data_IF_417576035313
#
_entry.id   IF_417576035313
#
_cell.length_a   1.000
_cell.length_b   1.000
_cell.length_c   1.000
_cell.angle_alpha   90.00
_cell.angle_beta   90.00
_cell.angle_gamma   90.00
#
_symmetry.space_group_name_H-M   'P 1'
#
loop_
_entity.id
_entity.type
_entity.pdbx_description
1 polymer ?
#
# COMPACT_ATOMS: atom_id res chain seq x y z
N UNK A 1 -1.50 -25.58 89.46
CA UNK A 1 -2.46 -25.68 88.48
C UNK A 1 -3.17 -24.29 88.43
N UNK A 2 -3.56 -23.21 89.66
CA UNK A 2 -4.15 -22.05 89.61
C UNK A 2 -3.30 -21.41 88.41
N UNK A 3 -1.91 -21.22 88.09
CA UNK A 3 -1.28 -19.74 87.51
C UNK A 3 -1.33 -20.36 85.75
N UNK A 4 -1.88 -21.29 85.24
CA UNK A 4 -1.67 -21.60 84.10
C UNK A 4 -2.98 -21.26 83.10
N UNK A 5 -4.05 -21.50 84.46
CA UNK A 5 -5.57 -21.04 83.99
C UNK A 5 -5.69 -19.79 84.47
N UNK A 6 -4.92 -18.89 84.13
CA UNK A 6 -4.69 -17.38 84.45
C UNK A 6 -4.04 -16.68 82.87
N UNK A 7 -2.82 -17.28 82.80
CA UNK A 7 -2.66 -17.33 81.12
C UNK A 7 -3.51 -17.63 79.94
N UNK A 8 -4.25 -18.25 79.93
CA UNK A 8 -5.16 -19.07 79.02
C UNK A 8 -6.52 -17.83 79.39
N UNK A 9 -6.33 -16.68 80.14
CA UNK A 9 -7.82 -16.22 80.33
C UNK A 9 -6.97 -14.54 80.27
N UNK A 10 -5.62 -14.41 79.48
CA UNK A 10 -5.63 -13.14 80.14
C UNK A 10 -5.46 -12.52 78.44
N UNK A 11 -6.06 -11.48 78.26
CA UNK A 11 -6.50 -10.72 77.35
C UNK A 11 -5.08 -9.64 76.76
N UNK A 12 -4.26 -9.28 77.68
CA UNK A 12 -3.93 -8.41 77.70
C UNK A 12 -2.84 -8.46 76.12
N UNK A 13 -2.60 -9.75 76.08
CA UNK A 13 -1.46 -10.27 74.71
C UNK A 13 -2.44 -10.82 73.49
N UNK A 14 -3.49 -10.34 73.27
CA UNK A 14 -4.57 -10.52 72.37
C UNK A 14 -4.18 -9.65 70.88
N UNK A 15 -3.78 -7.48 71.08
CA UNK A 15 -3.20 -6.99 70.56
C UNK A 15 -1.80 -7.30 69.96
N UNK A 16 -0.71 -8.16 70.62
CA UNK A 16 0.42 -8.18 70.24
C UNK A 16 0.01 -9.74 69.27
N UNK A 17 -0.63 -10.38 69.41
CA UNK A 17 -0.83 -11.56 68.58
C UNK A 17 -1.58 -10.97 67.18
N UNK A 18 -2.72 -10.25 67.20
CA UNK A 18 -3.09 -9.77 66.13
C UNK A 18 -1.78 -8.91 65.10
N UNK A 19 -1.21 -7.85 66.24
CA UNK A 19 -0.48 -7.18 65.11
C UNK A 19 0.64 -8.24 64.68
N UNK A 20 1.14 -9.21 65.22
CA UNK A 20 2.23 -10.26 64.67
C UNK A 20 1.44 -10.96 63.57
N UNK A 21 0.21 -11.09 63.49
CA UNK A 21 -0.06 -11.45 62.18
C UNK A 21 -1.23 -11.12 61.19
N UNK A 22 -0.91 -9.69 61.81
CA UNK A 22 -1.60 -8.67 60.45
C UNK A 22 -0.21 -8.23 59.88
N UNK A 23 1.09 -8.27 60.26
CA UNK A 23 2.43 -7.45 60.07
C UNK A 23 3.10 -8.61 58.49
N UNK A 24 2.67 -10.23 59.09
CA UNK A 24 3.24 -10.56 57.65
C UNK A 24 2.28 -10.25 56.34
N UNK A 25 1.54 -10.20 56.20
CA UNK A 25 0.59 -9.67 54.79
C UNK A 25 0.85 -8.33 54.47
N UNK A 26 0.93 -7.11 55.79
CA UNK A 26 1.34 -5.95 55.50
C UNK A 26 2.85 -5.60 54.69
N UNK A 27 3.70 -6.45 55.31
CA UNK A 27 5.02 -6.30 55.03
C UNK A 27 5.04 -7.16 53.19
N UNK A 28 4.56 -8.42 53.11
CA UNK A 28 4.13 -9.15 52.11
C UNK A 28 3.34 -8.23 51.23
N UNK A 29 2.47 -7.18 51.48
CA UNK A 29 2.10 -6.10 50.01
C UNK A 29 3.25 -5.33 50.05
N UNK A 30 4.03 -4.51 51.03
CA UNK A 30 5.04 -4.04 50.62
C UNK A 30 5.67 -4.44 49.50
N UNK A 31 6.40 -5.84 50.01
CA UNK A 31 7.11 -6.47 49.09
C UNK A 31 7.09 -6.27 47.52
N UNK A 32 5.59 -7.00 47.45
CA UNK A 32 5.23 -6.39 46.03
C UNK A 32 5.21 -5.62 45.61
N UNK A 33 4.59 -4.16 46.23
CA UNK A 33 5.05 -2.95 45.73
C UNK A 33 6.35 -2.44 45.30
N UNK A 34 7.66 -2.97 46.14
CA UNK A 34 8.90 -2.55 45.52
C UNK A 34 9.52 -3.70 44.72
N UNK A 35 8.71 -4.38 44.34
CA UNK A 35 9.60 -5.94 43.47
C UNK A 35 8.93 -5.18 42.26
N UNK A 36 7.49 -5.09 42.40
CA UNK A 36 6.83 -4.66 41.12
C UNK A 36 6.94 -3.08 40.41
N UNK A 37 7.80 -2.24 41.39
CA UNK A 37 8.59 -1.05 40.99
C UNK A 37 9.62 -0.89 40.60
N UNK A 38 10.51 -2.20 41.00
CA UNK A 38 11.72 -2.59 40.20
C UNK A 38 11.34 -3.01 38.44
N UNK A 39 10.48 -4.13 38.37
CA UNK A 39 10.02 -4.58 37.33
C UNK A 39 9.79 -3.90 36.53
N UNK A 40 8.71 -2.78 36.68
CA UNK A 40 8.61 -1.85 35.84
C UNK A 40 9.21 -0.86 35.43
N UNK A 41 10.51 -0.52 35.90
CA UNK A 41 11.29 0.55 35.89
C UNK A 41 12.30 -0.59 35.03
N UNK A 42 12.98 -1.59 34.49
CA UNK A 42 13.53 -2.27 33.69
C UNK A 42 12.63 -2.73 32.44
N UNK A 43 10.98 -2.99 32.90
CA UNK A 43 10.77 -2.94 31.67
C UNK A 43 10.63 -1.51 30.66
N UNK A 44 10.43 -0.75 31.63
CA UNK A 44 10.31 0.83 30.86
C UNK A 44 11.45 1.11 29.84
N UNK A 45 13.02 0.84 30.63
CA UNK A 45 14.27 0.78 30.41
C UNK A 45 14.73 0.05 28.73
N UNK A 46 14.12 -1.02 29.30
CA UNK A 46 14.34 -2.17 28.57
C UNK A 46 13.14 -2.04 26.89
N UNK A 47 12.34 -1.46 27.10
CA UNK A 47 11.39 -0.92 26.04
C UNK A 47 12.25 0.46 25.25
N UNK A 48 12.87 1.08 25.95
CA UNK A 48 13.74 2.38 25.34
C UNK A 48 14.74 2.29 24.76
N UNK A 49 15.16 1.10 24.69
CA UNK A 49 16.20 0.65 24.45
C UNK A 49 16.19 -0.42 23.29
N UNK A 50 14.84 -1.14 23.26
CA UNK A 50 13.96 -1.65 22.13
C UNK A 50 13.86 -0.68 21.12
N UNK A 51 12.84 0.22 21.68
CA UNK A 51 12.67 1.22 20.39
C UNK A 51 13.79 1.90 19.87
N UNK A 52 14.48 2.59 20.42
CA UNK A 52 16.07 3.52 20.02
C UNK A 52 16.35 2.26 18.77
N UNK A 53 16.90 0.92 19.17
CA UNK A 53 17.52 -0.14 18.62
C UNK A 53 16.32 -0.42 17.09
N UNK A 54 15.11 -0.42 17.23
CA UNK A 54 14.18 -0.61 16.26
C UNK A 54 14.46 0.29 15.37
N UNK A 55 14.37 1.90 15.87
CA UNK A 55 14.56 3.23 14.88
C UNK A 55 15.99 2.45 13.92
N UNK A 56 17.01 2.75 14.79
CA UNK A 56 18.28 2.29 13.82
C UNK A 56 18.70 1.69 13.47
N UNK A 57 17.98 0.33 13.80
CA UNK A 57 18.66 -0.78 12.28
C UNK A 57 17.64 -0.53 11.54
N UNK A 58 16.02 0.05 11.39
CA UNK A 58 15.68 0.32 10.20
C UNK A 58 15.68 0.96 9.17
N UNK A 59 16.97 1.89 9.95
CA UNK A 59 17.29 3.25 8.65
C UNK A 59 18.17 2.64 7.61
N UNK A 60 18.55 1.38 8.25
CA UNK A 60 19.85 0.92 7.27
C UNK A 60 18.95 -0.07 6.05
N UNK A 61 17.64 -0.27 6.38
CA UNK A 61 16.66 -1.57 5.23
C UNK A 61 17.07 -2.94 5.73
N UNK A 62 16.26 -3.85 4.85
CA UNK A 62 16.67 -5.06 5.17
C UNK A 62 17.81 -6.05 4.37
N UNK A 63 18.49 -5.32 3.70
CA UNK A 63 19.65 -5.59 3.09
C UNK A 63 20.93 -5.14 3.78
N UNK A 64 20.95 -4.36 4.71
CA UNK A 64 22.20 -3.89 6.15
C UNK A 64 21.91 -4.56 7.41
N UNK A 65 23.09 -5.22 7.33
CA UNK A 65 23.26 -6.31 8.96
C UNK A 65 22.77 -4.97 9.73
N UNK A 66 21.97 -5.10 10.62
CA UNK A 66 21.55 -4.69 12.16
C UNK A 66 22.47 -5.34 13.13
N UNK A 67 22.88 -6.62 13.09
CA UNK A 67 23.72 -6.99 14.24
C UNK A 67 24.59 -5.63 14.88
N UNK A 68 25.13 -4.76 15.02
CA UNK A 68 25.81 -4.03 15.44
C UNK A 68 24.85 -2.97 16.50
N UNK A 69 23.53 -3.03 16.11
CA UNK A 69 22.68 -2.32 16.57
C UNK A 69 22.29 -2.80 17.90
N UNK A 70 21.67 -4.27 17.18
CA UNK A 70 21.34 -5.75 18.73
C UNK A 70 22.97 -5.45 19.78
N UNK A 71 24.19 -5.61 18.74
CA UNK A 71 24.90 -5.67 20.11
C UNK A 71 25.42 -4.37 20.69
N UNK A 72 24.89 -3.37 20.82
CA UNK A 72 25.22 -1.85 21.00
C UNK A 72 23.70 -2.19 22.38
N UNK A 73 22.80 -2.69 22.01
CA UNK A 73 21.59 -2.46 22.72
C UNK A 73 22.37 -3.54 24.14
N UNK A 74 22.44 -4.60 23.65
CA UNK A 74 23.11 -5.61 24.69
C UNK A 74 24.31 -5.06 26.02
N UNK A 75 25.02 -4.11 25.11
CA UNK A 75 26.13 -3.31 25.84
C UNK A 75 25.48 -2.40 27.01
N UNK A 76 24.53 -1.45 26.24
CA UNK A 76 23.62 -0.58 27.19
C UNK A 76 22.97 -1.04 28.29
N UNK A 77 22.19 -2.38 28.24
CA UNK A 77 21.27 -2.76 29.03
C UNK A 77 22.12 -3.49 30.16
N UNK A 78 23.37 -4.12 29.86
CA UNK A 78 24.07 -4.82 30.81
C UNK A 78 24.90 -3.55 31.19
N UNK A 79 25.03 -2.52 30.75
CA UNK A 79 25.78 -0.87 31.49
C UNK A 79 24.90 -0.81 32.28
N UNK A 80 23.71 -0.64 32.07
CA UNK A 80 22.61 0.19 32.76
C UNK A 80 22.08 -1.13 34.08
N UNK A 81 22.10 -2.44 34.19
CA UNK A 81 21.37 -3.04 34.55
C UNK A 81 21.96 -4.40 34.97
N UNK A 82 23.21 -4.98 34.69
CA UNK A 82 23.77 -6.25 35.15
C UNK A 82 23.83 -6.30 36.19
N UNK A 83 24.46 -5.57 36.84
CA UNK A 83 24.67 -5.40 38.85
C UNK A 83 23.05 -5.78 39.40
N UNK A 84 22.00 -5.08 38.41
CA UNK A 84 20.74 -4.73 38.91
C UNK A 84 19.96 -6.61 38.83
N UNK A 85 20.84 -7.53 39.36
CA UNK A 85 20.16 -8.60 39.02
C UNK A 85 19.16 -9.15 38.02
N UNK A 86 19.91 -8.78 37.15
CA UNK A 86 19.34 -8.75 35.33
C UNK A 86 20.30 -10.36 34.76
N UNK A 87 19.38 -11.23 34.71
CA UNK A 87 19.95 -12.44 33.75
C UNK A 87 19.04 -13.06 32.67
N UNK A 88 19.81 -14.03 32.10
CA UNK A 88 19.19 -14.53 30.74
C UNK A 88 18.80 -13.39 29.89
N UNK A 89 19.07 -12.34 29.55
CA UNK A 89 18.92 -11.34 28.53
C UNK A 89 19.17 -11.95 27.22
N UNK A 90 18.01 -11.66 26.51
CA UNK A 90 17.90 -12.06 25.20
C UNK A 90 17.69 -10.94 24.24
N UNK A 91 18.11 -10.80 23.54
CA UNK A 91 17.72 -9.81 22.20
C UNK A 91 17.84 -10.37 20.90
N UNK A 92 16.65 -10.16 19.71
CA UNK A 92 16.46 -10.63 18.72
C UNK A 92 16.05 -9.05 17.74
N UNK A 93 16.58 -9.18 16.55
CA UNK A 93 16.09 -8.66 15.85
C UNK A 93 16.04 -8.81 14.39
N UNK A 94 14.87 -8.98 13.61
CA UNK A 94 14.17 -9.56 12.43
C UNK A 94 13.99 -8.89 11.22
N UNK A 95 13.91 -8.96 10.16
CA UNK A 95 13.07 -8.08 9.13
C UNK A 95 11.42 -8.98 8.81
N UNK A 96 10.36 -8.22 8.43
CA UNK A 96 9.27 -8.30 8.06
C UNK A 96 8.46 -7.78 7.16
N UNK A 97 8.97 -7.76 5.68
CA UNK A 97 8.89 -6.72 4.31
C UNK A 97 10.19 -5.61 5.05
N UNK A 98 9.12 -4.37 5.47
CA UNK A 98 9.46 -2.98 5.47
C UNK A 98 10.07 -2.99 7.24
N UNK A 99 9.15 -4.03 8.16
CA UNK A 99 9.03 -4.04 9.20
C UNK A 99 10.06 -4.51 10.09
N UNK A 100 10.93 -3.85 10.68
CA UNK A 100 12.08 -4.68 11.58
C UNK A 100 11.39 -4.48 13.37
N UNK A 101 11.56 -5.69 13.44
CA UNK A 101 11.06 -6.28 14.69
C UNK A 101 11.87 -6.82 15.78
N UNK A 102 12.27 -5.69 16.86
CA UNK A 102 13.01 -6.14 17.59
C UNK A 102 12.28 -6.74 19.09
N UNK A 103 12.41 -7.80 19.71
CA UNK A 103 12.14 -8.70 21.09
C UNK A 103 13.46 -8.56 21.78
N UNK A 104 12.92 -8.42 22.79
CA UNK A 104 13.85 -8.20 24.19
C UNK A 104 13.38 -8.79 25.18
N UNK A 105 14.13 -10.09 25.63
CA UNK A 105 13.42 -10.51 27.32
C UNK A 105 14.47 -10.44 28.26
N UNK A 106 14.46 -10.47 29.97
CA UNK A 106 15.32 -10.57 30.70
C UNK A 106 14.67 -11.57 31.81
N UNK A 107 15.63 -11.74 32.73
CA UNK A 107 15.13 -12.07 34.07
C UNK A 107 15.15 -11.10 35.25
N UNK A 108 14.42 -10.54 35.85
CA UNK A 108 14.85 -9.26 37.05
C UNK A 108 14.75 -10.39 38.41
N UNK A 109 15.56 -10.72 39.27
CA UNK A 109 15.32 -11.03 40.18
C UNK A 109 14.42 -10.22 41.04
N UNK A 110 13.53 -11.17 42.46
CA UNK A 110 13.20 -10.45 43.10
C UNK A 110 13.52 -10.05 44.50
N UNK A 111 13.40 -8.81 45.28
CA UNK A 111 13.97 -8.55 46.41
C UNK A 111 13.18 -9.10 48.16
N UNK A 112 11.95 -8.90 47.90
CA UNK A 112 11.20 -9.49 48.88
C UNK A 112 10.04 -10.38 49.09
N UNK A 113 9.32 -10.58 47.65
CA UNK A 113 8.60 -11.28 47.23
C UNK A 113 8.74 -12.65 47.52
N UNK A 114 10.06 -13.11 47.20
CA UNK A 114 10.79 -14.27 47.32
C UNK A 114 10.67 -15.06 48.61
N UNK A 115 10.76 -14.47 49.39
CA UNK A 115 10.39 -14.78 51.01
C UNK A 115 8.90 -15.56 50.88
N UNK A 116 7.98 -15.54 50.14
CA UNK A 116 6.75 -16.06 49.88
C UNK A 116 6.66 -17.62 49.58
N UNK A 117 6.41 -18.57 50.37
CA UNK A 117 6.11 -19.92 49.65
C UNK A 117 5.29 -19.80 48.25
N UNK A 118 5.75 -20.74 47.41
CA UNK A 118 5.68 -20.81 46.38
C UNK A 118 5.88 -19.48 45.47
N UNK A 119 6.82 -18.21 45.29
CA UNK A 119 6.78 -17.40 44.72
C UNK A 119 8.51 -17.60 44.54
N UNK A 120 8.73 -17.43 42.90
CA UNK A 120 9.98 -17.43 42.71
C UNK A 120 10.99 -16.29 42.68
N UNK A 121 12.50 -16.66 42.43
CA UNK A 121 12.83 -15.14 42.77
C UNK A 121 13.51 -14.88 41.63
N UNK A 122 12.79 -14.68 40.90
CA UNK A 122 13.09 -13.80 39.58
C UNK A 122 11.54 -13.75 38.79
N UNK A 123 11.56 -13.05 37.99
CA UNK A 123 10.31 -12.26 37.03
C UNK A 123 10.56 -12.54 35.55
N UNK A 124 9.96 -12.73 34.34
CA UNK A 124 10.95 -12.74 33.16
C UNK A 124 9.83 -11.53 32.53
N UNK A 125 10.63 -10.25 32.43
CA UNK A 125 9.89 -9.06 31.87
C UNK A 125 10.51 -9.47 29.92
N UNK A 126 9.58 -8.88 29.16
CA UNK A 126 9.90 -8.85 28.12
C UNK A 126 9.17 -7.48 27.25
N UNK A 127 9.68 -7.14 26.57
CA UNK A 127 9.45 -5.99 25.64
C UNK A 127 9.28 -6.49 24.12
N UNK A 128 8.52 -5.31 23.12
CA UNK A 128 8.67 -5.41 21.83
C UNK A 128 8.71 -4.20 21.18
N UNK A 129 9.61 -3.81 19.83
CA UNK A 129 9.27 -2.63 19.42
C UNK A 129 9.54 -2.94 18.00
N UNK A 130 8.15 -2.38 17.23
CA UNK A 130 8.56 -2.38 15.68
C UNK A 130 8.54 -1.15 15.32
N UNK A 131 9.95 -1.16 13.85
CA UNK A 131 9.96 0.17 13.44
C UNK A 131 9.64 0.02 11.63
N UNK A 132 8.86 0.86 10.79
CA UNK A 132 8.30 0.35 9.67
C UNK A 132 9.29 1.53 8.50
N UNK A 133 10.13 1.01 8.16
CA UNK A 133 10.98 1.64 6.97
C UNK A 133 10.09 2.01 6.08
N UNK A 134 9.74 3.27 5.72
CA UNK A 134 9.18 4.17 4.21
C UNK A 134 10.15 4.59 3.51
N UNK A 135 10.31 3.93 2.46
CA UNK A 135 10.57 3.89 0.94
C UNK A 135 10.12 4.74 -0.16
N UNK A 136 10.86 6.24 -0.58
CA UNK A 136 10.59 6.59 -1.49
C UNK A 136 9.75 5.72 -2.89
N UNK A 137 8.19 5.95 -3.17
CA UNK A 137 7.49 4.89 -3.97
C UNK A 137 7.90 5.90 -5.16
N UNK A 138 7.74 5.05 -6.21
CA UNK A 138 7.93 5.46 -8.08
C UNK A 138 6.18 5.51 -8.22
N UNK A 139 6.69 7.11 -8.67
CA UNK A 139 4.84 7.71 -8.96
C UNK A 139 4.94 8.27 -10.14
N UNK A 140 4.93 8.15 -10.99
CA UNK A 140 4.02 8.99 -12.45
C UNK A 140 3.57 10.05 -12.37
N UNK A 141 4.32 10.88 -13.02
CA UNK A 141 3.80 12.43 -13.40
C UNK A 141 2.48 12.22 -14.43
N UNK A 142 1.72 13.56 -14.36
CA UNK A 142 1.01 13.40 -15.84
C UNK A 142 1.27 13.44 -17.30
N UNK A 143 0.61 12.96 -18.46
CA UNK A 143 1.04 12.92 -19.15
C UNK A 143 1.97 13.94 -20.33
N UNK A 144 3.00 13.91 -20.52
CA UNK A 144 3.46 14.86 -21.41
C UNK A 144 2.36 15.30 -22.50
N UNK A 145 2.07 14.04 -23.67
CA UNK A 145 1.18 14.21 -24.30
C UNK A 145 -0.07 13.33 -24.37
N UNK A 146 -1.23 14.28 -24.75
CA UNK A 146 -2.58 13.46 -24.27
C UNK A 146 -3.45 14.28 -26.06
N UNK A 147 -3.75 13.00 -26.35
CA UNK A 147 -4.32 13.29 -28.00
C UNK A 147 -5.32 12.19 -28.23
N UNK A 148 -6.53 12.85 -28.41
CA UNK A 148 -7.90 11.86 -29.19
C UNK A 148 -8.13 12.20 -30.23
N UNK A 149 -8.67 11.66 -31.17
CA UNK A 149 -8.81 11.75 -32.80
C UNK A 149 -10.36 12.52 -32.92
N UNK A 150 -10.53 13.68 -33.02
CA UNK A 150 -11.46 14.78 -33.03
C UNK A 150 -12.33 13.87 -33.90
N UNK A 151 -12.34 13.30 -35.17
CA UNK A 151 -13.09 12.79 -36.18
C UNK A 151 -13.84 11.41 -36.21
N UNK A 152 -12.90 10.78 -34.55
CA UNK A 152 -13.93 9.82 -34.27
C UNK A 152 -15.25 9.93 -33.77
N UNK A 153 -16.33 8.97 -34.74
CA UNK A 153 -17.80 8.84 -34.38
C UNK A 153 -18.31 8.70 -33.26
N UNK A 154 -17.55 8.28 -32.13
CA UNK A 154 -17.72 8.29 -31.15
C UNK A 154 -17.64 9.18 -29.72
N UNK A 155 -18.22 8.94 -28.74
CA UNK A 155 -17.49 9.95 -27.78
C UNK A 155 -16.50 9.27 -26.40
N UNK A 156 -15.12 9.40 -26.67
CA UNK A 156 -14.15 9.16 -25.91
C UNK A 156 -13.89 9.76 -24.85
N UNK A 157 -13.59 9.26 -23.70
CA UNK A 157 -12.96 10.13 -22.44
C UNK A 157 -11.96 8.96 -21.52
N UNK A 158 -10.70 9.37 -21.61
CA UNK A 158 -9.75 9.02 -20.69
C UNK A 158 -9.96 8.98 -19.21
N UNK A 159 -10.04 7.90 -18.52
CA UNK A 159 -9.38 8.41 -16.94
C UNK A 159 -8.46 7.69 -16.38
N UNK A 160 -7.61 8.17 -15.49
CA UNK A 160 -6.43 7.69 -14.78
C UNK A 160 -6.78 7.17 -13.60
N UNK A 161 -6.62 6.05 -13.01
CA UNK A 161 -6.64 5.47 -11.29
C UNK A 161 -6.01 4.78 -11.00
N UNK A 162 -5.55 4.56 -9.57
CA UNK A 162 -4.55 3.56 -8.98
C UNK A 162 -5.43 2.37 -8.70
N UNK A 163 -4.91 1.27 -9.42
CA UNK A 163 -5.01 -0.36 -9.16
C UNK A 163 -4.27 -0.82 -8.31
N UNK A 164 -5.45 -1.69 -7.26
CA UNK A 164 -4.28 -2.81 -6.51
C UNK A 164 -4.03 -3.93 -7.49
N UNK A 165 -3.26 -4.63 -7.85
CA UNK A 165 -3.14 -5.76 -8.32
C UNK A 165 -3.24 -6.79 -7.22
N UNK A 166 -3.25 -6.90 -6.38
CA UNK A 166 -3.08 -7.76 -5.28
C UNK A 166 -4.52 -8.79 -5.35
N UNK A 167 -4.34 -10.17 -5.95
CA UNK A 167 -5.62 -10.96 -5.72
C UNK A 167 -5.93 -11.03 -4.89
N UNK A 168 -5.51 -11.44 -3.45
CA UNK A 168 -5.67 -11.63 -2.34
C UNK A 168 -6.20 -10.69 -1.37
N UNK A 169 -6.64 -9.51 -2.27
CA UNK A 169 -7.37 -8.36 -1.42
C UNK A 169 -8.29 -8.40 -1.64
N UNK A 170 -9.46 -8.39 -0.10
CA UNK A 170 -10.40 -8.44 0.03
C UNK A 170 -11.23 -7.04 -0.41
N UNK A 171 -11.28 -7.23 -1.25
CA UNK A 171 -12.27 -5.74 -2.68
C UNK A 171 -12.18 -6.70 -4.03
N UNK A 172 -13.33 -6.10 -4.28
CA UNK A 172 -13.93 -6.53 -5.67
C UNK A 172 -12.89 -5.39 -6.61
N UNK A 173 -13.17 -5.96 -7.98
CA UNK A 173 -12.21 -5.33 -9.08
C UNK A 173 -12.65 -3.90 -8.80
N UNK A 174 -13.64 -3.30 -8.85
CA UNK A 174 -14.25 -1.91 -8.66
C UNK A 174 -13.47 -1.28 -7.41
N UNK A 175 -13.47 -1.84 -6.05
CA UNK A 175 -12.96 -1.13 -4.93
C UNK A 175 -11.62 -1.05 -5.21
N UNK A 176 -10.95 -2.00 -5.72
CA UNK A 176 -9.59 -1.87 -6.24
C UNK A 176 -9.11 -0.62 -6.95
N UNK A 177 -10.07 -0.08 -7.32
CA UNK A 177 -9.79 1.25 -8.62
C UNK A 177 -10.00 2.49 -7.79
N UNK A 178 -9.12 3.02 -7.38
CA UNK A 178 -9.13 4.36 -6.67
C UNK A 178 -8.91 5.27 -7.50
N UNK A 179 -9.37 6.69 -6.57
CA UNK A 179 -8.35 8.07 -7.63
C UNK A 179 -8.88 8.16 -8.38
N UNK A 180 -9.87 7.60 -9.35
CA UNK A 180 -10.66 7.83 -10.77
C UNK A 180 -11.17 8.94 -11.13
N UNK A 181 -9.56 9.67 -12.14
CA UNK A 181 -9.95 10.85 -12.49
C UNK A 181 -9.68 11.27 -14.10
N UNK A 182 -10.60 12.42 -14.74
CA UNK A 182 -10.65 12.19 -16.08
C UNK A 182 -9.33 13.00 -16.65
N UNK A 183 -8.74 12.30 -17.45
CA UNK A 183 -7.80 12.63 -18.45
C UNK A 183 -7.99 13.92 -19.98
N UNK A 184 -8.66 13.58 -20.30
CA UNK A 184 -9.22 14.03 -21.86
C UNK A 184 -9.85 13.34 -22.33
N UNK A 185 -11.24 14.42 -23.02
CA UNK A 185 -12.26 13.90 -23.90
C UNK A 185 -11.93 14.43 -25.66
N UNK A 186 -12.49 13.82 -26.38
CA UNK A 186 -12.41 14.33 -27.35
C UNK A 186 -13.76 15.06 -28.01
N UNK A 187 -14.04 15.89 -27.00
CA UNK A 187 -15.25 16.45 -26.79
C UNK A 187 -14.43 18.15 -27.10
N UNK A 188 -12.87 18.11 -26.56
CA UNK A 188 -12.42 19.17 -27.14
C UNK A 188 -11.55 19.71 -25.59
N UNK A 189 -12.48 18.83 -24.30
CA UNK A 189 -12.05 19.16 -23.18
C UNK A 189 -10.82 18.10 -22.61
N UNK A 190 -9.04 18.86 -22.04
CA UNK A 190 -7.98 18.30 -21.48
C UNK A 190 -8.12 19.22 -20.35
N UNK A 191 -8.48 17.77 -19.47
CA UNK A 191 -9.26 18.32 -17.53
C UNK A 191 -7.64 18.50 -17.04
N UNK A 192 -6.32 18.22 -17.43
CA UNK A 192 -5.11 18.91 -16.90
C UNK A 192 -4.61 20.19 -17.21
N UNK A 193 -5.39 20.74 -18.56
CA UNK A 193 -5.48 22.34 -18.71
C UNK A 193 -5.95 23.20 -18.43
N UNK A 194 -7.73 22.15 -18.70
CA UNK A 194 -8.68 23.07 -17.95
C UNK A 194 -8.93 23.80 -16.90
N UNK A 195 -8.36 22.88 -15.67
CA UNK A 195 -8.66 23.07 -14.38
C UNK A 195 -7.27 22.70 -13.58
N UNK A 196 -5.93 23.23 -13.55
CA UNK A 196 -5.14 23.17 -13.08
C UNK A 196 -5.04 23.48 -12.06
N UNK A 197 -5.75 23.81 -11.02
CA UNK A 197 -5.64 24.37 -9.32
C UNK A 197 -6.57 23.56 -9.17
N UNK A 198 -7.50 22.82 -9.40
CA UNK A 198 -8.69 22.03 -9.11
C UNK A 198 -7.98 20.09 -9.79
N UNK A 199 -7.38 19.84 -10.40
CA UNK A 199 -7.19 18.53 -10.85
C UNK A 199 -6.11 18.07 -10.11
N UNK A 200 -6.28 16.87 -9.84
CA UNK A 200 -5.31 16.09 -8.75
C UNK A 200 -4.94 14.77 -9.44
N UNK A 201 -3.90 14.68 -9.82
CA UNK A 201 -3.54 13.44 -10.60
C UNK A 201 -3.27 12.55 -9.68
N UNK A 202 -3.80 11.26 -9.84
CA UNK A 202 -3.87 10.47 -8.38
C UNK A 202 -2.17 9.79 -8.31
N UNK A 203 -2.36 10.11 -7.10
CA UNK A 203 -0.36 9.25 -6.38
C UNK A 203 -0.96 7.67 -5.88
N UNK A 204 -0.13 6.96 -6.41
CA UNK A 204 -0.66 5.64 -6.05
C UNK A 204 0.06 5.22 -4.40
N UNK A 205 -0.49 4.28 -3.63
CA UNK A 205 0.26 3.49 -2.32
C UNK A 205 1.10 2.62 -2.80
N UNK A 206 1.84 2.19 -2.02
CA UNK A 206 2.33 0.61 -2.09
C UNK A 206 2.26 -0.21 -2.51
N UNK A 207 2.31 -0.96 -3.62
CA UNK A 207 1.49 -1.68 -4.43
C UNK A 207 1.18 -1.46 -5.36
N UNK A 208 0.33 -0.35 -5.44
CA UNK A 208 -0.67 -0.35 -6.33
C UNK A 208 -0.03 0.58 -7.53
N UNK A 209 -0.66 0.30 -8.80
CA UNK A 209 0.15 1.10 -10.12
C UNK A 209 -0.76 1.77 -10.52
N UNK A 210 -0.36 2.59 -11.21
CA UNK A 210 -1.12 3.41 -12.55
C UNK A 210 -2.08 2.66 -13.39
N UNK A 211 -3.04 2.95 -13.92
CA UNK A 211 -4.14 2.13 -14.85
C UNK A 211 -4.74 3.22 -15.26
N UNK A 212 -5.48 3.09 -16.40
CA UNK A 212 -6.37 3.78 -17.34
C UNK A 212 -7.69 3.28 -17.73
N UNK A 213 -8.49 3.94 -17.83
CA UNK A 213 -10.02 3.26 -18.62
C UNK A 213 -10.14 4.29 -19.45
N UNK A 214 -10.56 3.87 -20.21
CA UNK A 214 -11.00 4.09 -22.02
C UNK A 214 -12.47 3.91 -21.84
N UNK A 215 -13.23 5.14 -21.73
CA UNK A 215 -14.76 5.17 -21.65
C UNK A 215 -14.84 5.56 -22.89
N UNK A 216 -16.16 5.14 -23.35
CA UNK A 216 -16.34 5.09 -25.19
C UNK A 216 -18.07 5.15 -25.23
N UNK A 217 -18.75 5.79 -25.62
CA UNK A 217 -20.06 6.00 -25.65
C UNK A 217 -20.30 6.35 -27.15
N UNK A 218 -20.94 5.03 -28.02
CA UNK A 218 -21.27 4.88 -29.26
C UNK A 218 -21.56 5.80 -30.09
N UNK A 219 -21.47 6.37 -30.89
CA UNK A 219 -22.66 7.10 -31.75
C UNK A 219 -22.74 8.54 -31.27
N UNK A 220 -21.95 9.10 -30.28
CA UNK A 220 -22.29 9.67 -29.46
C UNK A 220 -21.48 11.53 -29.48
N UNK A 221 -20.81 10.86 -30.36
CA UNK A 221 -20.06 12.44 -30.96
C UNK A 221 -20.22 13.87 -30.69
N UNK A 222 -21.57 13.62 -31.61
CA UNK A 222 -22.31 15.59 -31.26
C UNK A 222 -23.08 15.09 -30.11
N UNK A 223 -22.97 14.52 -29.05
CA UNK A 223 -24.29 14.64 -28.27
C UNK A 223 -22.91 14.26 -26.68
N UNK A 224 -22.53 15.35 -26.26
CA UNK A 224 -21.29 14.60 -25.17
C UNK A 224 -21.86 14.12 -24.08
N UNK A 225 -22.77 15.32 -23.71
CA UNK A 225 -23.59 15.43 -22.79
C UNK A 225 -24.16 14.33 -21.88
N UNK A 226 -24.71 13.07 -23.16
CA UNK A 226 -24.98 11.73 -22.84
C UNK A 226 -23.95 11.04 -21.74
N UNK A 227 -23.19 11.48 -21.69
CA UNK A 227 -22.04 10.55 -20.53
C UNK A 227 -22.94 10.72 -19.08
N UNK A 228 -23.10 11.80 -18.97
CA UNK A 228 -24.32 12.16 -17.71
C UNK A 228 -25.16 11.90 -16.86
N UNK A 229 -26.24 11.26 -18.23
CA UNK A 229 -27.03 10.67 -18.30
C UNK A 229 -27.55 9.11 -17.21
N UNK A 230 -28.71 9.19 -17.42
CA UNK A 230 -28.66 7.74 -16.44
C UNK A 230 -28.63 6.32 -17.41
N UNK A 231 -27.74 5.69 -17.36
CA UNK A 231 -27.21 4.59 -18.46
C UNK A 231 -28.53 3.44 -18.27
N UNK A 232 -29.62 3.42 -17.89
CA UNK A 232 -31.04 2.94 -18.20
C UNK A 232 -31.65 3.01 -19.24
N UNK A 233 -31.33 4.50 -19.46
CA UNK A 233 -31.83 5.28 -20.96
C UNK A 233 -31.60 4.90 -22.05
N UNK A 234 -30.08 4.14 -22.00
CA UNK A 234 -29.06 3.76 -23.08
C UNK A 234 -29.86 3.58 -24.82
N UNK A 235 -30.93 2.62 -23.97
CA UNK A 235 -31.68 2.19 -25.35
C UNK A 235 -32.85 3.29 -26.09
N UNK A 236 -32.94 4.24 -25.15
CA UNK A 236 -34.19 5.28 -26.37
C UNK A 236 -32.79 5.93 -27.33
N UNK A 237 -31.83 6.21 -27.06
CA UNK A 237 -30.51 7.07 -27.93
C UNK A 237 -29.77 6.24 -28.73
N UNK A 238 -29.57 4.93 -28.72
CA UNK A 238 -28.45 3.90 -29.13
C UNK A 238 -29.32 3.34 -29.99
N UNK A 239 -29.30 3.55 -31.34
CA UNK A 239 -30.33 3.12 -32.00
C UNK A 239 -29.76 1.39 -32.47
N UNK A 240 -28.93 0.46 -31.53
CA UNK A 240 -28.65 -0.55 -31.89
C UNK A 240 -28.89 -1.41 -30.92
N UNK A 241 -29.84 -2.58 -31.66
CA UNK A 241 -30.38 -3.67 -31.59
C UNK A 241 -29.01 -4.65 -30.42
N UNK A 242 -29.32 -4.36 -28.94
CA UNK A 242 -28.75 -5.82 -28.49
C UNK A 242 -27.60 -6.76 -28.70
N UNK A 243 -26.74 -6.89 -29.29
CA UNK A 243 -26.01 -8.02 -29.68
C UNK A 243 -25.44 -9.02 -28.70
N UNK A 244 -25.89 -10.56 -29.00
CA UNK A 244 -25.51 -11.32 -28.02
C UNK A 244 -24.09 -11.25 -27.29
N UNK A 245 -23.92 -11.47 -25.94
CA UNK A 245 -23.01 -11.17 -24.90
C UNK A 245 -22.76 -9.75 -24.87
N UNK A 246 -23.54 -8.34 -25.66
CA UNK A 246 -23.39 -7.25 -25.65
C UNK A 246 -24.28 -6.63 -25.15
N UNK A 247 -24.58 -6.63 -23.99
CA UNK A 247 -26.38 -6.33 -23.48
C UNK A 247 -26.60 -4.79 -23.63
N UNK A 248 -25.64 -3.83 -22.95
CA UNK A 248 -25.04 -2.52 -23.30
C UNK A 248 -24.17 -2.02 -24.69
N UNK A 249 -25.02 -1.97 -25.49
CA UNK A 249 -24.41 -1.42 -26.98
C UNK A 249 -23.70 -0.16 -26.80
N UNK A 250 -23.55 0.50 -26.00
CA UNK A 250 -23.38 1.92 -26.40
C UNK A 250 -22.66 2.58 -25.45
N UNK A 251 -22.74 1.87 -24.27
CA UNK A 251 -21.73 2.15 -23.20
C UNK A 251 -20.90 1.58 -23.18
N UNK A 252 -19.27 1.48 -23.20
CA UNK A 252 -17.94 0.80 -23.00
C UNK A 252 -17.33 0.96 -22.18
N UNK A 253 -16.61 0.44 -21.24
CA UNK A 253 -15.81 0.79 -20.32
C UNK A 253 -14.43 -0.33 -20.33
N UNK A 254 -13.85 -0.13 -21.05
CA UNK A 254 -12.38 -1.13 -20.82
C UNK A 254 -11.54 -0.42 -19.93
N UNK A 255 -10.98 -1.11 -19.41
CA UNK A 255 -10.06 -0.88 -17.63
C UNK A 255 -8.52 -1.33 -17.87
N UNK A 256 -7.67 -0.90 -18.09
CA UNK A 256 -5.95 -1.47 -18.28
C UNK A 256 -5.65 -2.53 -16.80
N UNK A 257 -6.50 -2.41 -15.85
CA UNK A 257 -5.53 -2.98 -14.53
C UNK A 257 -4.67 -3.56 -14.60
N UNK A 258 -3.52 -2.87 -14.64
CA UNK A 258 -2.55 -2.28 -14.60
C UNK A 258 -1.23 -3.36 -13.61
N UNK A 259 -0.96 -4.44 -14.01
CA UNK A 259 0.03 -5.55 -12.89
C UNK A 259 1.33 -5.13 -13.29
N UNK A 260 2.62 -5.15 -12.46
CA UNK A 260 3.77 -5.50 -13.17
C UNK A 260 4.46 -6.34 -12.54
N UNK A 261 4.90 -7.10 -13.45
CA UNK A 261 5.49 -7.82 -13.44
C UNK A 261 7.09 -8.37 -13.77
N UNK A 262 8.11 -8.44 -13.11
CA UNK A 262 9.06 -8.02 -13.54
C UNK A 262 9.55 -6.26 -13.63
N UNK A 263 8.74 -5.36 -13.34
CA UNK A 263 8.68 -3.86 -14.05
C UNK A 263 8.11 -3.97 -15.32
N UNK A 264 7.57 -5.02 -15.75
CA UNK A 264 7.02 -4.83 -16.94
C UNK A 264 5.05 -4.66 -16.78
N UNK A 265 4.66 -3.91 -17.30
CA UNK A 265 3.12 -4.02 -17.25
C UNK A 265 2.70 -4.58 -17.76
N UNK A 266 1.55 -5.14 -17.31
CA UNK A 266 0.41 -6.23 -17.47
C UNK A 266 -0.61 -5.90 -17.24
N UNK A 267 -1.76 -5.35 -18.25
CA UNK A 267 -2.84 -5.14 -18.71
C UNK A 267 -3.81 -5.66 -18.33
N UNK A 268 -4.17 -6.21 -17.12
CA UNK A 268 -5.37 -7.88 -16.83
C UNK A 268 -6.31 -7.39 -16.89
N UNK A 269 -6.82 -5.90 -17.28
CA UNK A 269 -8.34 -5.92 -16.69
C UNK A 269 -8.81 -5.84 -18.07
N UNK A 270 -8.26 -5.55 -19.19
CA UNK A 270 -8.92 -5.85 -21.00
C UNK A 270 -9.08 -7.46 -21.21
N UNK A 271 -10.43 -7.12 -22.04
CA UNK A 271 -11.24 -8.39 -22.39
C UNK A 271 -10.84 -8.71 -24.06
N UNK A 272 -9.93 -7.39 -25.13
CA UNK A 272 -9.68 -7.64 -25.90
C UNK A 272 -8.56 -6.61 -26.28
N UNK A 273 -7.44 -7.11 -27.04
CA UNK A 273 -6.68 -6.36 -27.96
C UNK A 273 -6.26 -5.01 -28.23
N UNK A 274 -7.16 -3.90 -27.25
CA UNK A 274 -6.98 -2.55 -27.80
C UNK A 274 -6.08 -1.56 -27.50
N UNK A 275 -5.31 -1.65 -26.71
CA UNK A 275 -4.61 -1.11 -26.39
C UNK A 275 -2.79 -1.60 -26.59
N UNK A 276 -1.84 -0.60 -27.34
CA UNK A 276 -0.74 -0.84 -27.69
C UNK A 276 -0.03 -0.29 -26.69
N UNK A 277 1.86 -0.60 -26.62
CA UNK A 277 2.30 -0.14 -25.59
C UNK A 277 3.26 -0.23 -26.35
N UNK A 278 4.20 0.73 -26.48
CA UNK A 278 5.70 1.12 -26.76
C UNK A 278 6.24 1.67 -26.00
N UNK A 279 7.78 1.20 -25.26
CA UNK A 279 8.63 1.68 -24.30
C UNK A 279 9.76 2.53 -25.43
N UNK A 280 10.24 3.90 -25.54
CA UNK A 280 10.96 4.80 -25.90
C UNK A 280 11.95 4.87 -24.96
N UNK A 281 12.79 5.47 -25.73
CA UNK A 281 13.97 6.06 -25.48
C UNK A 281 14.03 7.55 -24.51
N UNK A 282 13.39 8.26 -25.41
CA UNK A 282 12.96 9.33 -25.21
C UNK A 282 11.77 9.88 -25.27
N UNK A 283 11.03 11.13 -25.10
CA UNK A 283 9.92 12.11 -25.52
C UNK A 283 9.79 12.08 -26.83
N UNK A 284 11.15 12.32 -27.62
CA UNK A 284 10.98 12.68 -28.93
C UNK A 284 10.84 11.80 -29.99
N UNK A 285 11.39 10.27 -29.09
CA UNK A 285 11.40 9.25 -30.18
C UNK A 285 9.54 8.38 -30.03
N UNK A 286 8.92 9.10 -29.08
CA UNK A 286 7.67 8.55 -28.68
C UNK A 286 6.42 9.33 -29.57
N UNK A 287 6.91 9.17 -30.60
CA UNK A 287 6.00 9.32 -32.37
C UNK A 287 5.99 8.69 -33.20
N UNK A 288 4.65 8.88 -34.29
CA UNK A 288 4.61 8.46 -35.00
C UNK A 288 5.96 8.31 -35.92
N UNK A 289 5.92 7.20 -36.96
CA UNK A 289 6.97 7.03 -37.84
C UNK A 289 6.82 7.69 -39.14
N UNK A 290 5.97 8.34 -39.10
CA UNK A 290 5.72 9.34 -40.15
C UNK A 290 6.59 10.74 -39.76
N UNK A 291 6.42 10.89 -38.83
CA UNK A 291 7.11 12.10 -38.15
C UNK A 291 8.76 12.12 -37.27
N UNK A 292 8.63 11.14 -37.79
CA UNK A 292 10.34 10.38 -37.15
C UNK A 292 10.48 9.89 -35.63
N UNK A 293 9.18 9.51 -35.31
CA UNK A 293 9.80 8.37 -34.03
C UNK A 293 9.66 7.15 -34.20
N UNK A 294 9.24 5.87 -33.02
CA UNK A 294 9.23 4.79 -33.35
C UNK A 294 7.58 4.23 -33.67
N UNK A 295 6.85 5.06 -33.37
CA UNK A 295 5.47 4.40 -33.10
C UNK A 295 4.91 3.81 -34.76
N UNK A 296 4.33 2.96 -34.78
CA UNK A 296 4.08 2.34 -36.21
C UNK A 296 2.61 2.88 -36.21
N UNK A 297 2.19 3.14 -37.60
CA UNK A 297 1.19 3.84 -38.34
C UNK A 297 0.32 2.76 -38.86
N UNK A 298 -0.59 2.82 -39.28
CA UNK A 298 -1.41 2.32 -40.04
C UNK A 298 -2.96 1.63 -39.70
N UNK A 299 -3.38 1.15 -40.37
CA UNK A 299 -4.42 0.34 -40.39
C UNK A 299 -4.59 -1.47 -40.29
N UNK A 300 -5.49 -2.03 -39.74
CA UNK A 300 -5.49 -3.33 -39.73
C UNK A 300 -3.91 -4.16 -38.74
N UNK A 301 -3.38 -2.86 -37.84
CA UNK A 301 -2.35 -3.83 -37.27
C UNK A 301 -2.82 -4.67 -36.13
N UNK A 302 -1.64 -5.74 -35.40
CA UNK A 302 -1.86 -5.92 -34.02
C UNK A 302 -0.70 -5.24 -33.43
N UNK A 303 -1.68 -4.57 -32.34
CA UNK A 303 -1.18 -3.74 -31.27
C UNK A 303 0.32 -4.19 -31.11
N UNK A 304 1.46 -3.24 -30.83
CA UNK A 304 2.59 -3.67 -30.17
C UNK A 304 2.31 -4.09 -28.52
N UNK A 305 3.24 -4.58 -27.83
CA UNK A 305 3.32 -4.85 -26.12
C UNK A 305 4.64 -4.54 -25.99
N UNK A 306 4.93 -3.23 -24.50
CA UNK A 306 6.28 -3.51 -24.34
C UNK A 306 6.75 -4.52 -23.73
N UNK A 307 7.75 -4.94 -23.74
CA UNK A 307 8.75 -6.16 -23.06
C UNK A 307 9.00 -6.39 -22.24
N UNK A 308 9.47 -4.78 -21.93
CA UNK A 308 10.36 -4.53 -21.02
C UNK A 308 9.77 -3.57 -19.78
N UNK A 309 10.25 -3.65 -19.02
CA UNK A 309 9.51 -2.48 -17.77
C UNK A 309 10.08 -1.26 -17.98
N UNK A 310 9.02 0.02 -17.93
CA UNK A 310 9.63 1.37 -17.49
C UNK A 310 10.60 1.86 -16.62
N UNK A 311 11.76 2.38 -16.80
CA UNK A 311 11.95 2.74 -15.80
C UNK A 311 12.57 4.45 -15.96
N UNK A 312 12.99 4.90 -15.03
CA UNK A 312 13.27 6.15 -14.89
C UNK A 312 13.97 6.87 -15.92
N UNK A 313 13.39 8.52 -16.79
CA UNK A 313 13.98 8.70 -17.56
C UNK A 313 13.84 8.30 -19.41
N UNK A 314 13.28 7.05 -19.27
CA UNK A 314 12.40 6.67 -20.41
C UNK A 314 10.80 7.22 -20.55
N UNK A 315 10.28 6.72 -21.83
CA UNK A 315 8.65 7.21 -21.99
C UNK A 315 8.09 5.70 -22.68
N UNK A 316 6.65 5.52 -21.93
CA UNK A 316 5.41 4.99 -22.35
C UNK A 316 4.47 5.38 -23.35
N UNK A 317 4.36 4.86 -24.65
CA UNK A 317 3.54 5.46 -25.24
C UNK A 317 2.12 4.45 -25.26
N UNK A 318 1.22 5.01 -24.82
CA UNK A 318 -0.41 4.15 -24.79
C UNK A 318 -0.98 4.55 -26.02
N UNK A 319 -1.02 3.77 -26.99
CA UNK A 319 -1.87 4.17 -28.44
C UNK A 319 -3.35 2.89 -28.10
N UNK A 320 -4.37 3.70 -28.17
CA UNK A 320 -5.82 3.37 -28.15
C UNK A 320 -6.44 2.63 -29.41
N UNK A 321 -7.47 1.75 -29.12
CA UNK A 321 -8.23 1.59 -30.04
C UNK A 321 -9.76 1.75 -29.76
N UNK A 322 -10.92 3.06 -29.37
CA UNK A 322 -12.02 2.81 -29.73
C UNK A 322 -12.70 1.88 -29.72
N UNK A 323 -12.65 0.84 -30.67
CA UNK A 323 -13.54 0.07 -31.27
C UNK A 323 -12.56 -1.17 -31.11
N UNK A 324 -12.87 -2.02 -30.42
CA UNK A 324 -12.27 -3.28 -29.88
C UNK A 324 -12.23 -4.40 -31.16
N UNK A 325 -11.31 -5.21 -31.71
CA UNK A 325 -11.32 -5.96 -32.67
C UNK A 325 -12.16 -7.14 -32.26
N UNK A 326 -12.83 -7.78 -32.91
CA UNK A 326 -13.32 -8.63 -32.34
C UNK A 326 -14.97 -8.48 -31.52
N UNK A 327 -15.23 -7.94 -31.51
CA UNK A 327 -16.51 -7.38 -31.06
C UNK A 327 -17.84 -7.93 -32.21
N UNK A 328 -18.88 -8.42 -31.61
CA UNK A 328 -20.00 -9.16 -32.41
C UNK A 328 -20.73 -8.04 -32.90
N UNK A 329 -21.67 -8.25 -34.07
CA UNK A 329 -22.77 -6.99 -34.36
C UNK A 329 -21.85 -6.63 -35.87
N UNK A 330 -20.92 -7.24 -37.08
CA UNK A 330 -20.72 -6.73 -37.74
C UNK A 330 -19.49 -5.97 -38.18
N UNK A 331 -18.56 -6.16 -39.64
CA UNK A 331 -17.32 -5.49 -39.25
C UNK A 331 -17.45 -4.93 -40.19
N UNK A 332 -18.50 -4.47 -41.95
CA UNK A 332 -18.22 -4.44 -42.90
C UNK A 332 -18.40 -2.95 -43.30
N UNK A 333 -18.91 -2.17 -41.93
CA UNK A 333 -18.80 -0.59 -41.76
C UNK A 333 -18.80 0.09 -40.81
N UNK A 334 -18.03 1.25 -40.58
CA UNK A 334 -18.20 1.98 -39.28
C UNK A 334 -19.78 2.04 -38.24
N UNK A 335 -20.59 2.14 -39.26
CA UNK A 335 -22.05 1.79 -37.93
C UNK A 335 -22.26 0.32 -37.54
N UNK A 336 -21.62 -0.54 -37.87
CA UNK A 336 -21.92 -2.18 -37.05
C UNK A 336 -20.50 -1.84 -36.04
N UNK A 337 -21.47 -2.55 -34.86
CA UNK A 337 -20.66 -2.62 -33.52
C UNK A 337 -19.45 -3.43 -33.54
N UNK A 338 -19.35 -4.18 -34.63
CA UNK A 338 -17.64 -4.76 -34.47
C UNK A 338 -16.95 -4.31 -35.68
N UNK A 339 -16.95 -3.10 -36.32
CA UNK A 339 -15.89 -2.67 -37.07
C UNK A 339 -14.94 -1.91 -36.41
N UNK A 340 -13.91 -2.06 -36.85
CA UNK A 340 -12.69 -1.26 -36.05
C UNK A 340 -12.02 -1.47 -37.19
N UNK A 341 -10.89 0.05 -37.84
CA UNK A 341 -9.98 -0.10 -38.16
C UNK A 341 -8.65 -0.56 -37.90
N UNK A 342 -8.56 -0.74 -36.39
CA UNK A 342 -7.47 -1.38 -35.70
C UNK A 342 -5.67 -0.98 -36.11
N UNK A 343 -6.14 1.32 -35.72
CA UNK A 343 -4.85 1.57 -35.92
C UNK A 343 -4.22 2.09 -35.01
N UNK A 344 -5.21 1.33 -33.15
CA UNK A 344 -4.85 2.47 -32.19
C UNK A 344 -4.34 3.82 -32.10
N UNK A 345 -4.53 4.57 -32.55
CA UNK A 345 -4.42 5.98 -32.87
C UNK A 345 -5.16 6.63 -32.41
N UNK A 346 -6.44 6.43 -32.14
CA UNK A 346 -7.46 7.04 -32.09
C UNK A 346 -7.06 7.78 -30.27
N UNK A 347 -6.49 7.14 -29.53
CA UNK A 347 -6.26 7.77 -28.13
C UNK A 347 -4.72 7.39 -28.19
N UNK A 348 -3.93 8.68 -27.89
CA UNK A 348 -2.76 8.47 -27.43
C UNK A 348 -1.97 9.26 -26.51
N UNK A 349 -1.45 8.73 -25.75
CA UNK A 349 -1.25 9.20 -23.96
C UNK A 349 0.62 8.63 -24.15
N UNK A 350 1.59 9.55 -23.72
CA UNK A 350 2.75 9.50 -24.07
C UNK A 350 3.23 9.88 -22.86
N UNK A 351 3.32 8.93 -21.62
CA UNK A 351 4.10 9.14 -20.20
C UNK A 351 5.42 9.17 -19.67
N UNK A 352 6.10 10.06 -18.97
CA UNK A 352 7.35 9.61 -18.66
C UNK A 352 7.53 8.10 -17.68
N UNK A 353 7.91 7.38 -18.05
CA UNK A 353 7.94 6.47 -16.89
C UNK A 353 8.51 7.05 -15.48
N UNK A 354 7.76 5.95 -14.41
CA UNK A 354 7.34 6.36 -12.64
C UNK A 354 8.96 7.33 -12.49
N UNK A 355 9.00 8.17 -11.74
CA UNK A 355 10.12 8.61 -11.53
C UNK A 355 10.00 8.09 -9.46
N UNK A 356 11.08 7.98 -8.90
CA UNK A 356 11.19 8.36 -7.65
C UNK A 356 10.96 8.93 -7.00
N UNK A 357 10.00 9.27 -6.23
CA UNK A 357 9.05 10.42 -5.31
C UNK A 357 10.32 10.95 -4.31
N UNK A 358 11.06 11.74 -4.71
CA UNK A 358 11.76 12.34 -3.63
C UNK A 358 11.49 12.66 -2.52
N UNK A 359 9.69 13.55 -2.69
CA UNK A 359 9.39 13.96 -1.48
C UNK A 359 8.59 13.47 -0.54
N UNK A 360 8.67 12.23 -0.82
CA UNK A 360 8.34 10.94 0.27
C UNK A 360 9.79 10.65 0.91
N UNK A 361 10.48 11.65 1.76
CA UNK A 361 11.66 11.25 2.39
C UNK A 361 11.57 9.81 2.99
N UNK A 362 12.99 8.75 3.06
CA UNK A 362 13.12 7.84 3.35
C UNK A 362 12.79 8.37 4.83
N UNK A 363 12.10 8.07 5.76
CA UNK A 363 11.66 8.08 7.40
C UNK A 363 11.41 6.28 7.68
N UNK A 364 11.57 6.19 8.66
CA UNK A 364 11.35 5.06 9.89
C UNK A 364 10.57 5.79 11.25
N UNK A 365 9.28 5.11 11.57
CA UNK A 365 8.75 5.54 12.62
C UNK A 365 8.92 4.04 13.19
N UNK A 366 8.21 4.27 14.67
CA UNK A 366 7.67 3.02 15.30
C UNK A 366 6.58 3.12 14.99
N UNK A 367 5.74 1.85 15.40
CA UNK A 367 4.63 1.11 15.11
C UNK A 367 4.17 0.07 15.98
N UNK A 368 4.82 -0.25 17.24
CA UNK A 368 4.42 -1.05 18.24
C UNK A 368 5.74 -0.90 19.06
#
# INVERSE_FOLDING_TARGET
MKRVSRFFKDKSGNIAVVFALSLVPVMGLAGVSVDTARLVNVRTALQAEADATALNAAVGGPDQNHGAQISAMNSRVLANFGDAGLSDLSINGAWDGLDFRVNASARVSTMLIHTLPAIGDSVRVSVRATARLHQPLLQYEPPEVSWLDPEAGDYNRIYVYCYDPDPEADKTPEQRRTQRTPVQDNNGINYLTRWPNQYSWPRCEEGETISFELYNLRFSRTNPERIDHNPDNDANWCQHSPTAGVPNPCRHRYFTDTALGNGQENHTGLQYDILETVLCESADECRPTSEGGIITSGKNRTPAQAERGCSPGRYMYYGWEDRPPGLPGGTANWTQMGWTDRDYDDIRIVMECPQIDTSAERYVRLIE
#
